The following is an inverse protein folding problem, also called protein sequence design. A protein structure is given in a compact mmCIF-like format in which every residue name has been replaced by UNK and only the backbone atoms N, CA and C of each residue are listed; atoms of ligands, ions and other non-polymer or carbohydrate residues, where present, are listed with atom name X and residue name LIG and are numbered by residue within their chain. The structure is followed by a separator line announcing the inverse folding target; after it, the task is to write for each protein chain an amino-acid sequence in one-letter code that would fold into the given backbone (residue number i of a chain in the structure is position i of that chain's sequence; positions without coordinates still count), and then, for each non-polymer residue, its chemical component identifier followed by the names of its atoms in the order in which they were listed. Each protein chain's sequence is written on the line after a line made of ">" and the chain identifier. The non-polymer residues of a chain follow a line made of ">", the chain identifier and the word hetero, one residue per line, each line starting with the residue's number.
data_IF_619923024821
#
_entry.id   IF_619923024821
#
_cell.length_a   1.000
_cell.length_b   1.000
_cell.length_c   1.000
_cell.angle_alpha   90.00
_cell.angle_beta   90.00
_cell.angle_gamma   90.00
#
_symmetry.space_group_name_H-M   'P 1'
#
loop_
_entity.id
_entity.type
_entity.pdbx_description
1 polymer ?
#
# COMPACT_ATOMS: atom_id res chain seq x y z
N UNK A 1 33.74 -1.39 25.25
CA UNK A 1 32.26 -1.67 25.37
C UNK A 1 31.37 -0.27 24.48
N UNK A 2 31.04 -0.69 23.45
CA UNK A 2 30.06 0.32 22.48
C UNK A 2 28.83 0.37 23.82
N UNK A 3 27.96 1.33 24.23
CA UNK A 3 27.06 1.80 24.90
C UNK A 3 25.80 1.84 23.74
N UNK A 4 25.43 0.75 24.72
CA UNK A 4 23.85 0.92 23.77
C UNK A 4 22.92 1.63 24.63
N UNK A 5 23.04 2.63 23.43
CA UNK A 5 21.80 3.54 23.55
C UNK A 5 20.55 3.07 24.12
N UNK A 6 20.29 2.36 25.49
CA UNK A 6 18.54 2.45 25.96
C UNK A 6 17.84 3.51 25.15
N UNK A 7 17.04 3.09 23.82
CA UNK A 7 15.87 3.98 23.49
C UNK A 7 15.06 4.14 24.67
N UNK A 8 14.55 5.36 24.94
CA UNK A 8 14.00 5.12 25.93
C UNK A 8 12.32 4.85 25.19
N UNK A 9 11.61 3.93 26.34
CA UNK A 9 10.33 3.81 25.52
C UNK A 9 9.48 4.76 26.05
N UNK A 10 9.95 6.02 24.77
CA UNK A 10 8.55 7.25 25.17
C UNK A 10 7.48 7.06 24.40
N UNK A 11 6.91 6.33 25.29
CA UNK A 11 5.13 6.69 25.46
C UNK A 11 4.27 7.54 24.47
N UNK A 12 3.94 6.53 22.96
CA UNK A 12 3.63 7.29 21.92
C UNK A 12 2.31 8.23 22.38
N UNK A 13 1.97 8.34 23.46
CA UNK A 13 1.13 9.14 24.07
C UNK A 13 1.65 10.21 24.85
N UNK A 14 2.75 10.61 24.64
CA UNK A 14 3.59 11.27 25.75
C UNK A 14 4.47 12.13 24.34
N UNK A 15 4.31 12.45 22.81
CA UNK A 15 4.90 12.86 21.85
C UNK A 15 4.22 14.08 21.98
N UNK A 16 5.04 15.15 21.50
CA UNK A 16 4.67 16.34 21.53
C UNK A 16 4.83 16.38 20.18
N UNK A 17 3.70 17.64 19.55
CA UNK A 17 3.28 17.82 18.70
C UNK A 17 4.54 18.18 17.46
N UNK A 18 5.95 18.60 17.59
CA UNK A 18 7.11 18.89 16.88
C UNK A 18 7.55 17.12 16.94
N UNK A 19 7.28 16.61 17.71
CA UNK A 19 8.26 15.06 17.87
C UNK A 19 7.43 14.82 16.84
N UNK A 20 6.09 14.71 16.76
CA UNK A 20 5.21 13.86 16.08
C UNK A 20 5.39 13.84 14.53
N UNK A 21 5.86 15.90 14.26
CA UNK A 21 6.25 15.78 12.85
C UNK A 21 7.34 15.48 12.47
N UNK A 22 8.44 15.49 13.42
CA UNK A 22 9.87 14.63 12.82
C UNK A 22 9.62 13.67 13.02
N UNK A 23 9.01 13.20 13.39
CA UNK A 23 8.71 11.16 13.43
C UNK A 23 8.31 10.83 11.79
N UNK A 24 7.22 11.96 11.67
CA UNK A 24 6.50 11.27 10.16
C UNK A 24 7.50 11.95 8.78
N UNK A 25 8.06 13.18 9.22
CA UNK A 25 9.63 13.57 8.19
C UNK A 25 10.39 12.53 8.09
N UNK A 26 11.05 11.85 9.15
CA UNK A 26 11.66 10.89 9.23
C UNK A 26 11.23 9.36 8.27
N UNK A 27 10.01 9.10 8.90
CA UNK A 27 9.22 8.05 8.09
C UNK A 27 9.58 8.13 6.62
N UNK A 28 8.85 9.08 5.99
CA UNK A 28 8.91 9.88 4.51
C UNK A 28 10.42 9.71 4.32
N UNK A 29 11.19 10.23 4.91
CA UNK A 29 12.75 10.27 4.48
C UNK A 29 13.20 7.82 4.41
N UNK A 30 12.65 7.83 4.73
CA UNK A 30 12.97 6.08 5.35
C UNK A 30 12.23 5.51 3.74
N UNK A 31 11.09 5.96 3.52
CA UNK A 31 9.76 5.48 2.45
C UNK A 31 10.53 5.50 0.77
N UNK A 32 11.23 6.88 1.16
CA UNK A 32 12.05 7.10 -0.42
C UNK A 32 13.64 6.47 -0.27
N UNK A 33 14.08 6.40 0.83
CA UNK A 33 15.38 5.43 1.35
C UNK A 33 14.89 4.17 0.33
N UNK A 34 13.57 3.68 0.88
CA UNK A 34 13.33 2.25 0.30
C UNK A 34 13.61 2.19 -0.75
N UNK A 35 12.33 3.43 -1.87
CA UNK A 35 12.54 3.38 -3.53
C UNK A 35 13.82 2.98 -3.82
N UNK A 36 14.53 4.04 -3.33
CA UNK A 36 16.20 4.35 -4.42
C UNK A 36 16.91 2.81 -4.08
N UNK A 37 16.47 1.71 -3.19
CA UNK A 37 17.01 0.59 -3.37
C UNK A 37 16.45 -0.50 -4.39
N UNK A 38 15.42 0.01 -4.92
CA UNK A 38 14.60 -0.63 -6.06
C UNK A 38 14.83 -0.03 -7.36
N UNK A 39 15.35 0.65 -8.22
CA UNK A 39 15.19 1.67 -8.98
C UNK A 39 14.53 0.73 -10.12
N UNK A 40 13.36 1.02 -10.91
CA UNK A 40 12.36 1.00 -11.82
C UNK A 40 11.63 0.21 -11.51
N UNK A 41 11.07 0.31 -10.29
CA UNK A 41 9.60 -0.23 -10.04
C UNK A 41 8.09 0.45 -10.44
N UNK A 42 7.86 -0.95 -10.63
CA UNK A 42 6.27 -0.48 -12.51
C UNK A 42 5.40 -0.84 -11.80
N UNK A 43 4.42 0.36 -11.70
CA UNK A 43 3.05 0.95 -11.07
C UNK A 43 1.93 0.40 -12.02
N UNK A 44 1.44 -1.37 -11.70
CA UNK A 44 0.34 -1.80 -12.70
C UNK A 44 -0.67 -0.81 -12.16
N UNK A 45 -1.97 -0.92 -13.50
CA UNK A 45 -3.29 -0.70 -13.20
C UNK A 45 -3.72 -1.64 -12.49
N UNK A 46 -4.87 -1.40 -11.41
CA UNK A 46 -5.59 -2.31 -11.12
C UNK A 46 -6.31 -3.22 -11.97
N UNK A 47 -6.63 -3.15 -12.99
CA UNK A 47 -7.20 -3.97 -14.18
C UNK A 47 -5.62 -5.02 -14.82
N UNK A 48 -4.60 -4.17 -14.53
CA UNK A 48 -3.80 -5.25 -14.89
C UNK A 48 -3.33 -6.04 -14.08
N UNK A 49 -2.88 -5.46 -12.64
CA UNK A 49 -2.66 -6.44 -11.61
C UNK A 49 -3.91 -7.36 -11.66
N UNK A 50 -5.13 -7.38 -11.73
CA UNK A 50 -6.23 -8.22 -11.53
C UNK A 50 -5.54 -9.65 -12.38
N UNK A 51 -5.60 -9.24 -13.77
CA UNK A 51 -5.09 -10.32 -14.99
C UNK A 51 -3.34 -10.90 -14.80
N UNK A 52 -2.87 -10.46 -13.97
CA UNK A 52 -1.29 -11.00 -14.04
C UNK A 52 -1.00 -12.06 -13.74
N UNK A 53 -0.47 -12.81 -14.48
CA UNK A 53 -0.06 -14.23 -13.92
C UNK A 53 1.11 -13.99 -12.94
N UNK A 54 1.29 -13.28 -13.00
CA UNK A 54 2.65 -12.53 -11.29
C UNK A 54 1.75 -13.09 -10.56
N UNK A 55 0.65 -12.67 -9.77
CA UNK A 55 -0.60 -13.36 -8.88
C UNK A 55 0.18 -14.40 -8.28
N UNK A 56 0.67 -15.08 -8.92
CA UNK A 56 1.30 -16.54 -8.60
C UNK A 56 2.32 -16.96 -8.70
N UNK A 57 3.20 -15.94 -8.37
CA UNK A 57 3.96 -15.95 -7.65
C UNK A 57 4.73 -16.72 -6.60
N UNK A 58 3.62 -16.30 -5.42
CA UNK A 58 4.19 -17.36 -4.49
C UNK A 58 4.08 -18.76 -4.67
N UNK A 59 2.85 -19.28 -6.00
CA UNK A 59 2.50 -20.72 -5.91
C UNK A 59 3.69 -21.25 -6.91
N UNK A 60 4.04 -20.42 -8.18
CA UNK A 60 4.77 -20.75 -9.21
C UNK A 60 6.26 -20.87 -9.01
N UNK A 61 6.52 -19.77 -8.31
CA UNK A 61 7.82 -19.44 -8.24
C UNK A 61 9.10 -20.76 -8.04
N UNK A 62 8.76 -21.05 -6.38
CA UNK A 62 9.49 -22.40 -5.79
C UNK A 62 9.43 -23.41 -7.32
N UNK A 63 8.70 -24.01 -7.83
CA UNK A 63 8.63 -24.64 -9.16
C UNK A 63 9.43 -24.53 -10.65
N UNK A 64 9.43 -23.04 -10.45
CA UNK A 64 9.73 -22.59 -11.92
C UNK A 64 11.88 -22.32 -11.49
N UNK A 65 11.69 -21.67 -10.44
CA UNK A 65 13.49 -21.69 -9.87
C UNK A 65 13.93 -23.41 -9.87
N UNK A 66 13.18 -24.52 -9.54
CA UNK A 66 13.62 -25.77 -9.69
C UNK A 66 13.83 -26.04 -11.21
N UNK A 67 12.78 -25.92 -11.91
CA UNK A 67 12.95 -25.85 -13.65
C UNK A 67 14.31 -25.27 -14.20
N UNK A 68 14.31 -24.22 -13.92
CA UNK A 68 15.62 -23.06 -14.40
C UNK A 68 17.09 -23.52 -13.48
N UNK A 69 16.98 -24.29 -12.54
CA UNK A 69 18.06 -24.83 -12.18
C UNK A 69 18.42 -25.87 -12.71
N UNK A 70 17.40 -27.15 -13.21
CA UNK A 70 17.81 -27.73 -14.22
C UNK A 70 18.28 -27.89 -15.75
N UNK A 71 17.52 -26.63 -15.95
CA UNK A 71 18.19 -26.55 -17.23
C UNK A 71 19.12 -25.58 -17.47
N UNK A 72 20.41 -24.98 -16.08
CA UNK A 72 21.34 -23.74 -15.92
C UNK A 72 22.23 -24.62 -16.64
N UNK A 73 23.05 -23.83 -17.48
CA UNK A 73 24.30 -24.35 -18.02
C UNK A 73 25.29 -24.98 -17.07
N UNK A 74 25.69 -26.16 -17.10
CA UNK A 74 26.86 -27.06 -16.21
C UNK A 74 28.48 -26.53 -16.83
N UNK A 75 29.28 -26.53 -16.02
CA UNK A 75 30.31 -26.06 -16.72
C UNK A 75 30.92 -25.26 -18.19
N UNK A 76 29.96 -24.20 -17.61
CA UNK A 76 29.76 -23.46 -19.30
C UNK A 76 29.45 -24.02 -20.67
N UNK A 77 28.59 -25.65 -20.39
CA UNK A 77 28.02 -26.21 -21.38
C UNK A 77 26.90 -26.42 -21.28
N UNK A 78 25.97 -26.55 -22.40
CA UNK A 78 24.53 -26.16 -22.33
C UNK A 78 24.01 -28.05 -22.62
N UNK A 79 23.31 -28.73 -21.67
CA UNK A 79 22.38 -30.02 -21.87
C UNK A 79 21.60 -29.57 -23.08
N UNK A 80 21.62 -31.20 -23.71
CA UNK A 80 20.40 -31.32 -24.71
C UNK A 80 18.73 -31.06 -24.22
N UNK A 81 18.69 -31.30 -23.14
CA UNK A 81 17.80 -30.77 -22.43
C UNK A 81 17.50 -29.62 -22.25
N UNK A 82 18.24 -28.22 -22.12
CA UNK A 82 18.06 -26.84 -22.31
C UNK A 82 18.19 -26.54 -23.45
N UNK A 83 19.02 -27.15 -24.40
CA UNK A 83 18.56 -26.60 -25.93
C UNK A 83 17.08 -26.83 -26.09
N UNK A 84 16.77 -27.74 -25.99
CA UNK A 84 15.19 -27.96 -26.38
C UNK A 84 14.18 -27.02 -25.99
N UNK A 85 14.42 -25.95 -25.16
CA UNK A 85 14.02 -24.89 -25.11
C UNK A 85 14.08 -23.33 -25.68
N UNK A 86 14.89 -23.95 -26.45
CA UNK A 86 15.68 -22.32 -27.75
C UNK A 86 14.27 -21.72 -27.88
N UNK A 87 13.30 -22.61 -28.54
CA UNK A 87 12.01 -22.32 -28.76
C UNK A 87 11.30 -21.33 -27.88
N UNK A 88 11.42 -20.68 -27.35
CA UNK A 88 10.96 -20.00 -26.64
C UNK A 88 11.76 -18.78 -25.98
N UNK A 89 12.88 -18.46 -27.04
CA UNK A 89 13.97 -17.42 -26.81
C UNK A 89 13.39 -16.45 -27.12
N UNK A 90 12.39 -16.20 -27.86
CA UNK A 90 11.57 -14.32 -28.03
C UNK A 90 10.80 -14.10 -27.16
N UNK A 91 10.35 -15.63 -26.17
CA UNK A 91 9.51 -15.23 -24.88
C UNK A 91 10.04 -14.85 -23.41
N UNK A 92 11.26 -14.83 -23.58
CA UNK A 92 11.81 -14.03 -22.07
C UNK A 92 12.62 -13.22 -22.06
N UNK A 93 12.10 -12.32 -23.30
CA UNK A 93 12.68 -10.83 -23.03
C UNK A 93 14.04 -10.56 -22.94
N UNK A 94 15.19 -11.61 -23.45
CA UNK A 94 16.45 -11.54 -23.56
C UNK A 94 16.40 -10.81 -24.83
N UNK A 95 18.23 -11.07 -24.80
CA UNK A 95 19.28 -10.20 -25.77
C UNK A 95 19.48 -11.20 -26.91
N UNK A 96 19.24 -12.48 -27.11
CA UNK A 96 18.87 -13.57 -28.02
C UNK A 96 17.79 -14.14 -27.96
N UNK A 97 17.43 -13.62 -29.15
CA UNK A 97 15.73 -14.19 -29.26
C UNK A 97 15.70 -15.55 -29.79
N UNK A 98 17.06 -16.65 -30.13
CA UNK A 98 17.50 -17.84 -30.71
C UNK A 98 17.41 -18.40 -29.72
N UNK A 99 18.02 -18.22 -28.25
CA UNK A 99 18.34 -18.86 -27.25
C UNK A 99 17.27 -18.73 -26.07
N UNK A 100 16.52 -19.31 -25.18
CA UNK A 100 15.92 -19.42 -23.70
C UNK A 100 17.18 -19.07 -22.75
N UNK A 101 17.10 -18.13 -22.23
CA UNK A 101 18.36 -17.10 -20.97
C UNK A 101 17.92 -17.47 -20.02
N UNK A 102 18.20 -18.52 -19.75
CA UNK A 102 17.64 -19.39 -18.03
C UNK A 102 18.37 -18.13 -16.78
N UNK A 103 19.39 -18.28 -17.18
CA UNK A 103 19.67 -17.07 -15.75
C UNK A 103 19.55 -16.02 -15.93
N UNK A 104 18.41 -15.27 -16.83
CA UNK A 104 17.92 -13.98 -16.99
C UNK A 104 16.75 -14.27 -16.37
N UNK A 105 15.93 -15.13 -16.16
CA UNK A 105 14.45 -15.82 -15.74
C UNK A 105 15.32 -16.16 -14.04
N UNK A 106 15.92 -16.60 -13.86
CA UNK A 106 16.35 -16.68 -12.29
C UNK A 106 16.75 -15.61 -12.06
N UNK A 107 17.35 -14.68 -12.67
CA UNK A 107 18.02 -13.66 -11.74
C UNK A 107 16.01 -12.64 -11.68
N UNK A 108 15.74 -12.74 -12.52
CA UNK A 108 13.99 -11.71 -12.42
C UNK A 108 13.48 -12.48 -11.24
N UNK A 109 13.44 -13.91 -11.50
CA UNK A 109 12.37 -14.54 -10.64
C UNK A 109 12.81 -14.45 -9.02
N UNK A 110 14.02 -14.45 -8.87
CA UNK A 110 15.10 -14.46 -7.64
C UNK A 110 14.31 -12.31 -7.28
N UNK A 111 14.53 -11.59 -8.01
CA UNK A 111 14.12 -10.41 -7.50
C UNK A 111 12.70 -10.07 -7.37
N UNK A 112 11.82 -10.71 -8.46
CA UNK A 112 10.11 -10.77 -7.83
C UNK A 112 9.94 -11.58 -6.58
N UNK A 113 10.98 -12.32 -5.86
CA UNK A 113 10.23 -13.04 -4.96
C UNK A 113 11.03 -12.11 -3.60
N UNK A 114 12.33 -11.36 -3.52
CA UNK A 114 12.75 -10.63 -2.60
C UNK A 114 11.95 -9.49 -2.87
N UNK A 115 11.52 -8.47 -3.84
CA UNK A 115 10.57 -7.87 -3.69
C UNK A 115 9.03 -7.95 -3.26
N UNK A 116 8.38 -9.32 -3.18
CA UNK A 116 7.19 -9.64 -2.67
C UNK A 116 7.53 -10.09 -1.24
N UNK A 117 8.72 -10.00 -0.94
CA UNK A 117 9.02 -10.09 0.51
C UNK A 117 8.52 -8.91 0.94
N UNK A 118 9.57 -8.11 1.04
CA UNK A 118 9.23 -6.36 1.07
C UNK A 118 8.11 -5.68 1.26
N UNK A 119 7.54 -5.98 -0.03
CA UNK A 119 6.01 -6.03 0.12
C UNK A 119 4.71 -6.10 1.05
N UNK A 120 5.26 -7.37 1.35
CA UNK A 120 4.38 -8.31 2.37
C UNK A 120 4.70 -7.48 3.54
N UNK A 121 6.20 -7.52 3.90
CA UNK A 121 6.17 -6.58 5.53
C UNK A 121 5.82 -4.74 5.47
N UNK A 122 5.79 -4.49 4.22
CA UNK A 122 5.33 -2.78 3.96
C UNK A 122 4.13 -2.94 4.00
N UNK A 123 3.14 -3.73 3.69
CA UNK A 123 1.91 -4.33 4.00
C UNK A 123 1.24 -4.31 5.34
N UNK A 124 2.20 -5.52 6.20
CA UNK A 124 1.87 -5.16 7.47
C UNK A 124 2.31 -4.94 8.24
N UNK A 125 3.12 -3.57 8.06
CA UNK A 125 3.30 -2.49 8.81
C UNK A 125 1.87 -1.21 8.13
N UNK A 126 1.79 -1.03 7.40
CA UNK A 126 0.54 -0.34 6.95
C UNK A 126 -0.79 -0.55 7.88
N UNK A 127 -0.86 -2.01 7.78
CA UNK A 127 -1.87 -2.70 8.67
C UNK A 127 -1.76 -1.93 9.79
N UNK A 128 -0.86 -2.62 10.63
CA UNK A 128 -0.93 -1.83 11.66
C UNK A 128 -0.95 -0.16 12.15
N UNK A 129 -0.03 0.48 11.03
CA UNK A 129 -0.48 2.07 10.91
C UNK A 129 -2.00 2.30 11.09
N UNK A 130 -2.53 1.58 10.16
CA UNK A 130 -4.19 1.53 9.93
C UNK A 130 -4.98 1.90 11.69
N UNK A 131 -4.47 0.60 11.97
CA UNK A 131 -5.29 -0.09 13.01
C UNK A 131 -4.91 0.64 14.19
N UNK A 132 -3.68 1.23 14.39
CA UNK A 132 -3.07 2.21 15.86
C UNK A 132 -4.06 3.43 15.56
N UNK A 133 -4.07 4.28 14.06
CA UNK A 133 -4.70 5.13 13.83
C UNK A 133 -6.42 5.08 13.93
N UNK A 134 -6.68 4.03 14.36
CA UNK A 134 -8.46 3.74 14.59
C UNK A 134 -8.62 3.77 15.93
N UNK A 135 -7.62 2.64 16.64
CA UNK A 135 -7.51 2.57 17.95
C UNK A 135 -7.54 3.83 18.92
N UNK A 136 -6.63 4.66 18.25
CA UNK A 136 -6.48 6.40 18.49
C UNK A 136 -7.26 6.97 18.54
N UNK A 137 -7.82 6.89 17.44
CA UNK A 137 -9.57 7.98 17.16
C UNK A 137 -10.19 7.00 17.81
N UNK A 138 -10.69 6.26 18.28
CA UNK A 138 -11.39 5.91 19.28
C UNK A 138 -10.96 6.50 20.70
N UNK A 139 -10.03 6.60 21.01
CA UNK A 139 -9.81 7.23 22.10
C UNK A 139 -10.30 8.93 22.36
N UNK A 140 -9.71 9.28 20.89
CA UNK A 140 -10.32 11.10 21.37
C UNK A 140 -12.02 10.83 21.06
N UNK A 141 -12.40 10.55 19.99
CA UNK A 141 -13.57 11.05 19.65
C UNK A 141 -14.86 10.96 20.60
N UNK A 142 -15.11 9.43 21.24
CA UNK A 142 -15.70 9.63 22.24
C UNK A 142 -15.85 10.69 23.40
N UNK A 143 -14.48 10.97 23.97
CA UNK A 143 -14.84 12.05 24.76
C UNK A 143 -15.35 13.18 24.33
N UNK A 144 -14.43 13.69 22.98
CA UNK A 144 -14.87 14.67 22.24
C UNK A 144 -16.11 15.28 21.93
N UNK A 145 -17.04 14.13 21.74
CA UNK A 145 -18.51 14.03 21.59
C UNK A 145 -19.01 14.23 22.78
N UNK A 146 -19.01 13.39 23.71
CA UNK A 146 -18.97 13.74 25.36
C UNK A 146 -19.12 15.20 25.55
N UNK A 147 -17.78 15.83 25.20
CA UNK A 147 -17.84 17.41 25.42
C UNK A 147 -18.39 18.38 24.56
N UNK A 148 -18.38 17.57 23.49
CA UNK A 148 -19.46 18.71 22.82
C UNK A 148 -21.21 18.84 23.05
N UNK A 149 -21.74 17.38 23.89
CA UNK A 149 -22.76 17.76 24.23
C UNK A 149 -22.70 18.29 25.71
N UNK A 150 -21.38 18.50 26.60
CA UNK A 150 -21.78 19.32 27.70
C UNK A 150 -21.65 20.81 27.11
N UNK A 151 -21.11 20.90 25.81
CA UNK A 151 -20.92 22.38 25.46
C UNK A 151 -22.20 23.32 25.21
N UNK A 152 -22.78 21.96 23.75
CA UNK A 152 -24.53 22.30 23.85
C UNK A 152 -24.87 22.83 24.92
N UNK A 153 -25.06 21.93 26.03
CA UNK A 153 -26.06 22.06 27.42
C UNK A 153 -25.40 23.57 28.17
N UNK A 154 -24.02 23.56 28.17
CA UNK A 154 -23.64 24.93 28.76
C UNK A 154 -23.82 26.08 28.09
N UNK A 155 -23.82 26.19 26.89
CA UNK A 155 -24.31 27.23 25.70
C UNK A 155 -26.02 27.56 25.88
N UNK A 156 -27.19 26.56 26.52
CA UNK A 156 -28.08 26.66 26.34
C UNK A 156 -28.28 27.83 27.39
N UNK A 157 -27.60 27.68 28.57
CA UNK A 157 -28.08 28.07 29.92
C UNK A 157 -27.39 29.14 30.09
N UNK A 158 -26.31 29.81 29.40
CA UNK A 158 -25.39 30.69 29.49
C UNK A 158 -24.75 31.63 28.35
N UNK A 159 -25.33 32.63 28.14
CA UNK A 159 -25.06 34.06 27.12
C UNK A 159 -24.15 33.90 26.60
N UNK A 160 -22.93 34.68 27.63
CA UNK A 160 -21.63 34.23 27.27
C UNK A 160 -20.61 33.18 26.79
N UNK A 161 -20.92 32.27 27.33
CA UNK A 161 -20.50 30.57 27.17
C UNK A 161 -20.72 30.31 25.37
N UNK A 162 -22.45 30.74 25.21
CA UNK A 162 -22.90 30.50 23.90
C UNK A 162 -22.15 31.18 22.63
N UNK A 163 -21.56 32.60 23.27
CA UNK A 163 -20.84 33.57 22.36
C UNK A 163 -19.10 32.89 21.85
N UNK A 164 -18.97 31.99 22.70
CA UNK A 164 -17.48 31.71 23.04
C UNK A 164 -17.67 30.03 22.15
N UNK A 165 -18.98 29.60 22.20
CA UNK A 165 -18.92 27.77 21.76
C UNK A 165 -19.20 28.29 20.88
N UNK A 166 -20.05 29.24 20.06
CA UNK A 166 -20.84 29.34 18.67
C UNK A 166 -19.76 28.96 17.09
N UNK A 167 -18.66 29.35 16.72
CA UNK A 167 -18.05 28.32 16.04
C UNK A 167 -18.11 27.17 15.57
N UNK A 168 -17.80 26.54 17.25
CA UNK A 168 -17.73 24.81 17.57
C UNK A 168 -18.83 24.50 17.06
N UNK A 169 -19.98 24.96 17.53
CA UNK A 169 -21.26 24.09 17.27
C UNK A 169 -21.63 24.38 15.74
N UNK A 170 -21.23 25.71 15.23
CA UNK A 170 -21.90 25.85 13.86
C UNK A 170 -20.88 25.03 12.92
N UNK A 171 -19.67 24.45 13.15
CA UNK A 171 -19.21 23.70 12.26
C UNK A 171 -19.94 22.21 12.12
N UNK A 172 -20.07 22.14 13.53
CA UNK A 172 -20.94 20.52 13.79
C UNK A 172 -21.90 20.49 13.05
N UNK A 173 -23.08 21.44 13.06
CA UNK A 173 -24.36 21.73 12.40
C UNK A 173 -24.09 21.64 10.89
N UNK A 174 -23.05 22.36 10.56
CA UNK A 174 -22.54 22.79 8.80
C UNK A 174 -22.42 20.95 8.56
N UNK A 175 -21.73 20.25 8.88
CA UNK A 175 -21.56 19.01 8.77
C UNK A 175 -22.51 17.93 8.58
N UNK A 176 -23.46 18.29 9.37
CA UNK A 176 -24.41 17.39 9.74
C UNK A 176 -25.64 17.85 8.84
N UNK A 177 -25.52 19.20 8.28
CA UNK A 177 -26.34 19.40 7.12
C UNK A 177 -25.73 19.16 6.34
N UNK A 178 -24.61 18.68 5.29
CA UNK A 178 -23.92 17.96 5.14
C UNK A 178 -24.08 16.84 4.49
N UNK A 179 -24.07 15.89 5.70
CA UNK A 179 -24.45 14.10 5.60
C UNK A 179 -25.70 14.41 5.42
N UNK A 180 -26.45 15.08 5.63
CA UNK A 180 -27.72 15.32 5.30
C UNK A 180 -28.32 15.36 3.85
N UNK A 181 -27.37 15.87 2.98
CA UNK A 181 -28.05 16.03 1.80
C UNK A 181 -27.39 14.71 1.09
N UNK A 182 -29.05 14.44 0.23
CA UNK A 182 -29.56 13.17 -0.54
C UNK A 182 -28.20 12.95 -1.33
N UNK A 183 -27.14 11.74 -1.55
CA UNK A 183 -26.42 11.78 -2.59
C UNK A 183 -27.33 12.02 -3.76
N UNK A 184 -27.27 12.61 -4.82
CA UNK A 184 -28.44 12.61 -5.95
C UNK A 184 -27.90 11.58 -7.05
N UNK A 185 -28.74 10.71 -7.19
CA UNK A 185 -28.60 9.21 -8.11
C UNK A 185 -27.46 9.42 -9.04
N UNK A 186 -27.02 8.44 -9.41
CA UNK A 186 -26.05 9.41 -10.73
C UNK A 186 -27.07 8.65 -12.02
N UNK A 187 -27.63 9.77 -12.65
CA UNK A 187 -28.34 9.51 -13.46
C UNK A 187 -28.07 8.08 -14.56
N UNK A 188 -29.10 7.70 -15.20
CA UNK A 188 -28.60 6.19 -15.86
C UNK A 188 -27.90 6.22 -16.52
N UNK A 189 -26.92 5.80 -16.93
CA UNK A 189 -25.98 5.70 -18.04
C UNK A 189 -26.74 5.59 -19.36
N UNK A 190 -26.88 6.30 -20.02
CA UNK A 190 -27.45 6.38 -21.13
C UNK A 190 -27.41 4.56 -22.11
N UNK A 191 -27.95 3.42 -22.22
CA UNK A 191 -27.87 2.72 -22.54
C UNK A 191 -27.51 3.01 -24.21
N UNK A 192 -26.66 2.50 -24.77
CA UNK A 192 -26.19 2.26 -26.22
C UNK A 192 -27.32 1.65 -26.91
N UNK A 193 -27.23 2.41 -28.14
CA UNK A 193 -28.48 1.85 -28.99
C UNK A 193 -27.95 0.39 -29.60
N UNK A 194 -28.13 -0.19 -29.30
CA UNK A 194 -28.45 -1.91 -30.31
C UNK A 194 -28.23 -1.56 -31.60
N UNK A 195 -27.27 -2.47 -32.28
CA UNK A 195 -27.07 -2.34 -33.43
C UNK A 195 -28.00 -3.32 -33.84
N UNK A 196 -29.00 -2.91 -35.33
CA UNK A 196 -29.99 -3.97 -35.90
C UNK A 196 -28.86 -4.64 -36.47
N UNK A 197 -29.87 -6.32 -36.28
CA UNK A 197 -28.93 -7.18 -37.67
C UNK A 197 -29.14 -6.59 -39.27
N UNK A 198 -28.07 -6.73 -39.60
CA UNK A 198 -27.98 -6.88 -40.84
C UNK A 198 -27.21 -8.41 -41.55
#
# INVERSE_FOLDING_TARGET
>A
MPKQSVQDPTDVDQLSAAQIDERVEKTLEHIEAIRALWPGLERLEEAQRKRSVGRSLGVLGPPLAKLFAVLRPRDGKESALARSFHVLGDQDDGADPERFEVELLERRLKRALAEQKVADALEDLARHLDDDVLATAETVIGPGLAALDLARTIARQNAGSRAILAPVLDDFRAMTKQARKPKKPAAPKDEAPRAEPF
#
